data_IF_133947678055
#
_entry.id   IF_133947678055
#
_cell.length_a   1.000
_cell.length_b   1.000
_cell.length_c   1.000
_cell.angle_alpha   90.00
_cell.angle_beta   90.00
_cell.angle_gamma   90.00
#
_symmetry.space_group_name_H-M   'P 1'
#
loop_
_entity.id
_entity.type
_entity.pdbx_description
1 polymer ?
#
# COMPACT_ATOMS: atom_id res chain seq x y z
N UNK A 1 26.01 -28.38 2.09
CA UNK A 1 25.84 -29.69 2.55
C UNK A 1 24.80 -30.43 1.00
N UNK A 2 25.15 -31.11 -0.28
CA UNK A 2 24.85 -31.42 -1.60
C UNK A 2 24.04 -32.62 -0.87
N UNK A 3 22.40 -32.43 -1.66
CA UNK A 3 21.65 -33.82 -2.22
C UNK A 3 21.08 -33.10 -3.84
N UNK A 4 21.43 -33.99 -4.35
CA UNK A 4 21.15 -34.05 -6.02
C UNK A 4 19.64 -35.09 -6.20
N UNK A 5 18.96 -34.32 -6.85
CA UNK A 5 18.90 -35.76 -7.88
C UNK A 5 16.95 -36.02 -7.91
N UNK A 6 16.45 -35.40 -8.92
CA UNK A 6 15.53 -36.37 -9.88
C UNK A 6 14.56 -37.41 -10.13
N UNK A 7 13.80 -36.95 -10.62
CA UNK A 7 12.38 -37.78 -11.58
C UNK A 7 11.34 -37.51 -11.34
N UNK A 8 10.51 -36.87 -11.71
CA UNK A 8 9.60 -38.18 -13.33
C UNK A 8 9.16 -36.86 -13.94
N UNK A 9 9.60 -37.60 -15.08
CA UNK A 9 8.20 -36.57 -16.47
C UNK A 9 7.60 -37.77 -16.95
N UNK A 10 6.75 -37.24 -17.47
CA UNK A 10 5.12 -38.13 -18.43
C UNK A 10 3.85 -37.16 -17.75
N UNK A 11 3.03 -36.93 -18.66
CA UNK A 11 2.61 -36.69 -19.78
C UNK A 11 1.95 -35.88 -20.94
N UNK A 12 2.02 -35.57 -21.68
CA UNK A 12 1.32 -34.68 -22.86
C UNK A 12 -0.13 -35.30 -23.27
N UNK A 13 -1.29 -34.44 -23.51
CA UNK A 13 -2.01 -35.01 -24.05
C UNK A 13 -2.78 -33.67 -24.02
N UNK A 14 -4.09 -33.72 -25.05
CA UNK A 14 -4.16 -32.50 -25.52
C UNK A 14 -5.45 -31.18 -25.66
N UNK A 15 -5.67 -29.72 -25.03
CA UNK A 15 -6.59 -29.14 -25.49
C UNK A 15 -7.43 -29.92 -26.10
N UNK A 16 -8.70 -29.43 -25.90
CA UNK A 16 -10.13 -29.25 -26.48
C UNK A 16 -10.88 -28.22 -26.82
N UNK A 17 -10.87 -27.68 -28.18
CA UNK A 17 -11.77 -26.70 -29.06
C UNK A 17 -12.56 -26.15 -28.81
N UNK A 18 -12.28 -24.50 -28.96
CA UNK A 18 -13.32 -23.66 -29.15
C UNK A 18 -14.91 -23.99 -29.70
N UNK A 19 -16.14 -23.80 -29.25
CA UNK A 19 -17.35 -23.82 -30.13
C UNK A 19 -18.29 -22.89 -29.76
N UNK A 20 -18.68 -22.29 -30.80
CA UNK A 20 -19.34 -21.11 -30.27
C UNK A 20 -20.84 -21.53 -30.71
N UNK A 21 -21.62 -20.55 -29.18
CA UNK A 21 -23.04 -20.00 -30.01
C UNK A 21 -24.05 -20.73 -30.35
N UNK A 22 -25.52 -20.97 -29.24
CA UNK A 22 -26.42 -20.78 -29.33
C UNK A 22 -27.34 -20.12 -28.02
N UNK A 23 -27.84 -18.96 -28.52
CA UNK A 23 -28.97 -18.48 -27.49
C UNK A 23 -30.13 -18.75 -26.86
N UNK A 24 -30.81 -19.25 -26.01
CA UNK A 24 -31.97 -18.64 -26.17
C UNK A 24 -33.11 -19.06 -24.39
N UNK A 25 -33.35 -17.80 -24.50
CA UNK A 25 -34.60 -18.06 -23.46
C UNK A 25 -34.79 -18.77 -22.43
N UNK A 26 -34.55 -18.49 -20.93
CA UNK A 26 -34.98 -18.48 -19.69
C UNK A 26 -35.35 -18.10 -18.96
N UNK A 27 -35.55 -17.16 -19.37
CA UNK A 27 -36.86 -16.16 -18.11
C UNK A 27 -38.31 -16.35 -17.93
N UNK A 28 -38.37 -17.46 -18.55
CA UNK A 28 -40.18 -17.16 -18.77
C UNK A 28 -40.79 -18.61 -18.30
N UNK A 29 -40.71 -19.74 -17.72
CA UNK A 29 -40.82 -21.05 -17.33
C UNK A 29 -40.75 -20.59 -16.06
N UNK A 30 -40.46 -19.74 -14.67
CA UNK A 30 -40.06 -19.87 -13.33
C UNK A 30 -41.68 -19.33 -13.15
N UNK A 31 -42.63 -18.64 -14.16
CA UNK A 31 -43.62 -18.09 -13.24
C UNK A 31 -45.33 -19.53 -13.78
N UNK A 32 -45.26 -19.96 -14.47
CA UNK A 32 -46.24 -21.08 -14.94
C UNK A 32 -46.70 -22.58 -14.08
N UNK A 33 -45.27 -22.47 -13.04
CA UNK A 33 -45.55 -23.70 -12.18
C UNK A 33 -46.00 -23.39 -11.16
N UNK A 34 -46.54 -22.29 -10.86
CA UNK A 34 -47.36 -21.44 -9.31
C UNK A 34 -48.81 -21.84 -9.91
N UNK A 35 -49.45 -22.48 -10.56
CA UNK A 35 -51.14 -22.70 -10.78
C UNK A 35 -51.36 -24.02 -11.13
N UNK A 36 -52.15 -24.61 -9.78
CA UNK A 36 -52.64 -26.13 -9.69
C UNK A 36 -51.75 -27.38 -9.35
N UNK A 37 -51.29 -26.68 -8.10
CA UNK A 37 -52.05 -28.03 -6.52
C UNK A 37 -51.67 -27.13 -5.52
N UNK A 38 -53.10 -26.51 -4.99
CA UNK A 38 -52.88 -25.96 -3.72
C UNK A 38 -53.15 -26.58 -2.32
N UNK A 39 -52.48 -27.61 -2.03
CA UNK A 39 -51.89 -27.93 -0.64
C UNK A 39 -52.17 -27.25 -0.03
N UNK A 40 -53.06 -27.49 1.53
CA UNK A 40 -53.33 -26.20 2.13
C UNK A 40 -51.87 -25.89 3.21
N UNK A 41 -50.92 -26.81 2.68
CA UNK A 41 -49.49 -26.43 3.34
C UNK A 41 -48.68 -25.76 2.77
N UNK A 42 -48.62 -25.50 1.22
CA UNK A 42 -48.35 -24.20 0.35
C UNK A 42 -48.69 -22.95 0.95
N UNK A 43 -49.71 -22.96 1.18
CA UNK A 43 -50.63 -21.50 1.92
C UNK A 43 -49.74 -21.28 3.04
N UNK A 44 -49.81 -22.67 3.91
CA UNK A 44 -49.62 -22.46 5.67
C UNK A 44 -47.59 -21.75 5.14
N UNK A 45 -47.01 -22.30 4.48
CA UNK A 45 -45.62 -21.96 4.36
C UNK A 45 -45.15 -20.71 3.49
N UNK A 46 -46.50 -20.02 2.68
CA UNK A 46 -45.98 -18.62 2.50
C UNK A 46 -46.46 -17.73 3.21
N UNK A 47 -47.47 -18.26 4.06
CA UNK A 47 -48.62 -17.37 4.87
C UNK A 47 -46.66 -17.21 6.06
N UNK A 48 -46.32 -18.43 6.33
CA UNK A 48 -45.20 -18.19 7.50
C UNK A 48 -44.32 -17.30 7.29
N UNK A 49 -43.36 -17.59 5.93
CA UNK A 49 -42.63 -16.75 5.22
C UNK A 49 -43.07 -15.43 5.50
N UNK A 50 -44.01 -14.98 5.25
CA UNK A 50 -44.59 -13.20 4.86
C UNK A 50 -44.62 -12.91 6.44
N UNK A 51 -45.11 -13.64 7.15
CA UNK A 51 -45.15 -13.74 9.10
C UNK A 51 -43.91 -12.84 9.41
N UNK A 52 -42.71 -14.06 8.76
CA UNK A 52 -41.51 -13.79 9.23
C UNK A 52 -41.03 -12.76 9.00
N UNK A 53 -41.00 -12.07 7.39
CA UNK A 53 -40.64 -10.79 6.70
C UNK A 53 -41.31 -9.84 7.15
N UNK A 54 -42.80 -9.43 7.40
CA UNK A 54 -43.68 -8.85 8.47
C UNK A 54 -42.80 -8.08 9.39
N UNK A 55 -42.65 -9.48 10.78
CA UNK A 55 -42.04 -9.26 12.04
C UNK A 55 -40.76 -9.00 12.11
N UNK A 56 -39.67 -9.57 11.37
CA UNK A 56 -38.73 -9.00 11.22
C UNK A 56 -38.38 -7.79 10.78
N UNK A 57 -39.71 -7.22 10.11
CA UNK A 57 -39.38 -5.75 9.98
C UNK A 57 -40.23 -5.17 10.94
N UNK A 58 -40.45 -5.50 12.45
CA UNK A 58 -41.06 -4.92 13.76
C UNK A 58 -40.11 -5.29 15.17
N UNK A 59 -39.34 -5.99 14.21
CA UNK A 59 -37.80 -6.32 15.24
C UNK A 59 -37.42 -5.09 15.74
N UNK A 60 -36.96 -3.93 17.01
CA UNK A 60 -35.63 -3.48 17.16
C UNK A 60 -34.42 -4.12 17.05
N UNK A 61 -33.21 -3.85 15.98
CA UNK A 61 -31.97 -3.87 15.89
C UNK A 61 -31.39 -4.95 17.00
N UNK A 62 -31.95 -5.95 16.79
CA UNK A 62 -31.20 -7.41 17.29
C UNK A 62 -29.89 -7.50 16.47
N UNK A 63 -29.01 -7.48 17.41
CA UNK A 63 -27.65 -7.33 16.49
C UNK A 63 -27.48 -8.29 15.75
N UNK A 64 -27.01 -8.71 14.83
CA UNK A 64 -26.59 -10.01 14.03
C UNK A 64 -25.48 -10.73 14.79
N UNK A 65 -25.08 -12.00 15.14
CA UNK A 65 -23.81 -12.44 15.69
C UNK A 65 -23.27 -12.74 14.81
N UNK A 66 -22.90 -12.56 13.51
CA UNK A 66 -21.82 -12.30 12.62
C UNK A 66 -22.56 -11.60 11.95
N UNK A 67 -21.94 -10.62 10.74
CA UNK A 67 -21.87 -9.46 9.66
C UNK A 67 -21.64 -10.71 8.49
N UNK A 68 -22.12 -10.99 7.78
CA UNK A 68 -21.84 -12.50 6.61
C UNK A 68 -20.38 -11.57 5.95
N UNK A 69 -19.82 -10.17 5.67
CA UNK A 69 -18.70 -10.03 5.20
C UNK A 69 -17.64 -10.71 6.60
N UNK A 70 -17.69 -10.16 7.83
CA UNK A 70 -17.10 -10.74 9.02
C UNK A 70 -16.63 -12.67 8.54
N UNK A 71 -17.45 -13.18 7.93
CA UNK A 71 -17.51 -14.91 7.98
C UNK A 71 -16.86 -15.14 6.50
N UNK A 72 -16.45 -13.84 5.48
CA UNK A 72 -15.71 -14.62 4.27
C UNK A 72 -14.69 -15.04 4.68
N UNK A 73 -13.57 -14.44 4.96
CA UNK A 73 -12.55 -14.90 5.66
C UNK A 73 -12.20 -16.23 5.88
N UNK A 74 -13.63 -16.78 6.52
CA UNK A 74 -13.50 -18.24 7.13
C UNK A 74 -14.02 -19.04 6.36
N UNK A 75 -14.39 -18.46 4.68
CA UNK A 75 -15.17 -19.61 3.88
C UNK A 75 -13.89 -19.93 3.02
N UNK A 76 -13.60 -21.29 2.58
CA UNK A 76 -12.68 -21.25 1.61
C UNK A 76 -12.61 -20.74 0.48
N UNK A 77 -11.22 -20.61 0.47
CA UNK A 77 -10.77 -19.42 -0.76
C UNK A 77 -11.47 -19.53 -1.91
N UNK A 78 -11.85 -20.73 -2.56
CA UNK A 78 -12.28 -20.37 -3.66
C UNK A 78 -13.62 -20.31 -4.24
N UNK A 79 -14.33 -19.72 -2.71
CA UNK A 79 -15.63 -19.23 -2.67
C UNK A 79 -15.55 -17.84 -2.05
N UNK A 80 -14.62 -17.43 -0.84
CA UNK A 80 -14.58 -16.17 -0.68
C UNK A 80 -13.38 -15.42 -1.25
N UNK A 81 -12.89 -15.58 -2.15
CA UNK A 81 -11.93 -14.51 -2.78
C UNK A 81 -12.05 -13.94 -4.05
N UNK A 82 -13.05 -14.60 -4.84
CA UNK A 82 -13.90 -13.82 -6.14
C UNK A 82 -14.28 -12.82 -5.21
N UNK A 83 -15.24 -12.89 -4.13
CA UNK A 83 -15.77 -12.33 -3.36
C UNK A 83 -15.19 -10.89 -2.29
N UNK A 84 -14.22 -11.17 -1.44
CA UNK A 84 -13.49 -10.35 -0.88
C UNK A 84 -12.92 -9.61 -2.18
N UNK A 85 -12.35 -9.85 -2.99
CA UNK A 85 -11.70 -9.35 -4.11
C UNK A 85 -12.74 -8.23 -5.17
N UNK A 86 -13.69 -8.85 -5.22
CA UNK A 86 -14.87 -7.77 -5.55
C UNK A 86 -15.50 -6.92 -4.40
N UNK A 87 -15.17 -6.96 -2.95
CA UNK A 87 -15.66 -6.31 -2.00
C UNK A 87 -14.67 -4.84 -1.73
N UNK A 88 -13.45 -5.51 -1.54
CA UNK A 88 -12.09 -4.66 -1.61
C UNK A 88 -11.39 -4.68 -3.04
N UNK A 89 -11.40 -3.22 -2.94
CA UNK A 89 -9.61 -2.94 -3.63
C UNK A 89 -8.28 -2.57 -3.01
N UNK A 90 -7.35 -2.58 -3.78
CA UNK A 90 -5.91 -2.25 -2.61
C UNK A 90 -6.24 -1.05 -2.17
N UNK A 91 -7.18 -0.12 -2.63
CA UNK A 91 -7.33 1.22 -2.27
C UNK A 91 -7.80 0.88 -0.48
N UNK A 92 -8.67 0.01 -0.19
CA UNK A 92 -9.49 -0.55 0.73
C UNK A 92 -8.38 -1.04 2.06
N UNK A 93 -7.59 -1.04 1.60
CA UNK A 93 -5.96 -1.77 2.33
C UNK A 93 -5.00 -0.32 2.90
N UNK A 94 -5.49 0.76 2.41
CA UNK A 94 -4.71 1.89 2.86
C UNK A 94 -5.51 2.75 4.21
N UNK A 95 -5.00 3.31 5.48
CA UNK A 95 -5.37 3.84 6.41
C UNK A 95 -6.29 5.22 5.67
N UNK A 96 -7.46 4.98 6.30
CA UNK A 96 -8.64 6.10 5.53
C UNK A 96 -8.20 7.16 7.36
N UNK A 97 -8.03 8.94 6.71
CA UNK A 97 -8.07 9.73 7.97
C UNK A 97 -9.36 9.84 8.22
N UNK A 98 -9.39 9.58 9.32
CA UNK A 98 -11.11 10.45 10.61
C UNK A 98 -11.07 11.16 11.29
N UNK A 99 -9.56 11.71 11.62
CA UNK A 99 -9.68 13.01 12.26
C UNK A 99 -8.44 13.05 13.17
N UNK A 100 -8.34 13.95 13.87
CA UNK A 100 -7.10 14.28 14.70
C UNK A 100 -7.65 14.82 16.35
N UNK A 101 -7.10 14.55 17.57
CA UNK A 101 -7.47 14.35 18.53
C UNK A 101 -5.87 15.65 19.22
N UNK A 102 -6.40 16.61 19.55
CA UNK A 102 -5.56 17.78 19.93
C UNK A 102 -6.33 18.12 21.62
N UNK A 103 -5.06 18.93 22.36
CA UNK A 103 -5.67 19.38 23.41
C UNK A 103 -6.83 20.08 23.65
N UNK A 104 -7.63 21.00 22.85
CA UNK A 104 -8.82 21.65 22.19
C UNK A 104 -10.07 20.11 22.38
N UNK A 105 -9.48 19.15 22.30
CA UNK A 105 -10.28 17.83 22.19
C UNK A 105 -10.93 17.85 23.57
N UNK A 106 -11.85 17.55 24.00
CA UNK A 106 -12.62 16.79 25.34
C UNK A 106 -13.96 15.85 24.92
N UNK A 107 -14.49 15.26 26.08
CA UNK A 107 -15.08 14.30 25.91
C UNK A 107 -16.46 15.08 25.39
N UNK A 108 -16.88 16.42 25.77
CA UNK A 108 -18.07 16.84 24.62
C UNK A 108 -17.73 17.51 23.35
N UNK A 109 -16.65 17.87 22.97
CA UNK A 109 -15.64 18.43 22.06
C UNK A 109 -14.94 16.94 21.37
N UNK A 110 -15.40 15.98 20.94
CA UNK A 110 -14.54 15.27 20.60
C UNK A 110 -14.40 15.01 19.11
N UNK A 111 -13.69 14.53 18.35
CA UNK A 111 -13.42 14.03 16.97
C UNK A 111 -14.14 12.76 17.34
N UNK A 112 -15.31 12.71 15.87
CA UNK A 112 -16.67 12.12 15.83
C UNK A 112 -16.48 11.27 14.08
N UNK A 113 -16.17 9.52 14.17
CA UNK A 113 -16.50 9.41 12.18
C UNK A 113 -17.11 7.93 12.48
N UNK A 114 -17.45 7.65 11.69
CA UNK A 114 -17.99 6.66 11.32
C UNK A 114 -17.08 4.94 10.88
N UNK A 115 -16.46 4.60 11.91
CA UNK A 115 -16.05 2.85 11.45
C UNK A 115 -16.35 2.47 10.71
N UNK A 116 -15.58 1.35 10.45
CA UNK A 116 -15.85 0.07 9.40
C UNK A 116 -17.22 -0.95 10.11
N UNK A 117 -16.11 -1.01 11.23
CA UNK A 117 -17.47 -1.73 12.17
C UNK A 117 -17.85 -0.80 13.50
N UNK A 118 -17.47 -0.07 13.87
CA UNK A 118 -18.21 0.69 14.96
C UNK A 118 -19.17 2.39 14.27
N UNK A 119 -20.14 2.23 14.45
CA UNK A 119 -20.67 3.27 14.00
C UNK A 119 -20.36 4.95 14.37
N UNK A 120 -20.62 4.50 15.68
CA UNK A 120 -20.58 5.98 16.33
C UNK A 120 -18.87 6.24 17.06
N UNK A 121 -18.17 6.40 16.93
CA UNK A 121 -16.99 6.56 17.40
C UNK A 121 -16.27 8.38 17.58
N UNK A 122 -15.63 8.56 18.60
CA UNK A 122 -15.68 9.80 19.33
C UNK A 122 -13.61 9.05 19.94
N UNK A 123 -13.00 10.15 19.54
CA UNK A 123 -12.17 10.61 20.31
C UNK A 123 -11.62 11.77 20.97
N UNK A 124 -10.56 11.83 21.50
CA UNK A 124 -9.80 12.84 22.74
C UNK A 124 -8.63 12.92 23.48
N UNK A 125 -8.24 13.87 23.32
CA UNK A 125 -6.91 13.86 24.14
C UNK A 125 -6.46 14.49 25.49
N UNK A 126 -5.69 13.75 26.61
CA UNK A 126 -5.65 14.21 27.80
C UNK A 126 -4.15 14.15 27.96
N UNK A 127 -3.50 15.71 27.88
CA UNK A 127 -2.44 15.50 28.39
C UNK A 127 -2.30 15.76 29.85
N UNK A 128 -0.81 15.14 30.04
CA UNK A 128 -0.42 14.49 31.51
C UNK A 128 0.98 15.25 31.37
N UNK A 129 1.66 14.94 32.40
CA UNK A 129 3.10 15.18 32.97
C UNK A 129 3.73 13.21 33.78
N UNK A 130 3.00 12.98 33.75
CA UNK A 130 3.38 11.71 34.69
C UNK A 130 4.54 11.31 34.75
N UNK A 131 5.54 11.44 33.32
CA UNK A 131 6.70 10.75 33.32
C UNK A 131 7.39 12.16 34.16
N UNK A 132 7.05 13.45 34.56
CA UNK A 132 8.08 14.24 35.24
C UNK A 132 8.83 14.84 34.13
N UNK A 133 9.10 15.11 32.47
CA UNK A 133 9.41 14.96 31.69
C UNK A 133 9.41 16.50 31.18
N UNK A 134 10.19 17.15 30.57
CA UNK A 134 10.24 18.43 30.50
C UNK A 134 9.02 18.92 29.07
N UNK A 135 8.51 17.80 29.01
CA UNK A 135 7.32 17.74 28.03
C UNK A 135 5.97 17.07 28.50
N UNK A 136 6.18 15.80 29.20
CA UNK A 136 5.36 14.76 29.33
C UNK A 136 4.43 14.38 28.83
N UNK A 137 3.59 13.72 28.89
CA UNK A 137 2.83 12.95 27.94
C UNK A 137 1.44 13.18 27.56
N UNK A 138 0.16 12.07 27.22
CA UNK A 138 -0.88 12.05 26.93
C UNK A 138 -1.54 11.34 26.54
N UNK A 139 -2.97 10.56 27.37
CA UNK A 139 -3.87 9.55 27.03
C UNK A 139 -4.64 10.17 25.68
N UNK A 140 -4.62 9.49 24.83
CA UNK A 140 -5.68 9.34 23.66
C UNK A 140 -6.95 8.37 24.26
N UNK A 141 -7.99 8.90 24.54
CA UNK A 141 -9.21 8.49 25.07
C UNK A 141 -9.93 7.82 23.27
N UNK A 142 -10.15 6.84 23.26
CA UNK A 142 -10.81 6.10 21.77
C UNK A 142 -12.11 5.38 22.42
N UNK A 143 -13.44 6.22 22.27
CA UNK A 143 -14.83 5.62 22.91
C UNK A 143 -15.21 4.52 21.44
N UNK A 144 -15.92 3.51 21.26
CA UNK A 144 -15.99 3.05 19.75
C UNK A 144 -17.25 2.08 20.40
N UNK A 145 -18.65 2.85 19.51
CA UNK A 145 -19.65 2.28 20.09
C UNK A 145 -20.82 1.79 18.50
N UNK A 146 -21.77 1.55 18.88
CA UNK A 146 -22.67 0.96 17.57
C UNK A 146 -22.03 0.10 16.86
N UNK A 147 -21.68 -0.98 17.09
CA UNK A 147 -21.01 -2.31 16.77
C UNK A 147 -22.33 -2.85 15.99
N UNK A 148 -22.00 -3.25 14.44
CA UNK A 148 -22.82 -3.75 13.64
C UNK A 148 -22.72 -5.20 13.77
N UNK A 149 -21.91 -6.04 14.44
CA UNK A 149 -21.78 -7.16 14.61
C UNK A 149 -20.86 -7.64 16.60
N UNK A 150 -21.29 -8.91 16.69
CA UNK A 150 -20.28 -9.06 17.95
C UNK A 150 -19.17 -10.03 17.63
N UNK A 151 -18.59 -9.93 16.10
CA UNK A 151 -17.56 -10.32 15.67
C UNK A 151 -16.88 -8.43 15.34
N UNK A 152 -16.87 -7.91 16.06
CA UNK A 152 -16.83 -6.31 15.23
C UNK A 152 -15.07 -5.90 15.71
N UNK A 153 -14.48 -5.48 14.75
CA UNK A 153 -13.43 -5.02 14.75
C UNK A 153 -12.57 -4.06 14.02
N UNK A 154 -12.45 -3.24 14.36
CA UNK A 154 -11.25 -1.72 13.59
C UNK A 154 -9.87 -1.62 14.07
N UNK A 155 -9.37 -1.48 13.29
CA UNK A 155 -8.01 -1.37 13.14
C UNK A 155 -7.78 0.04 12.96
N UNK A 156 -6.92 0.54 13.98
CA UNK A 156 -6.29 1.97 13.74
C UNK A 156 -4.91 2.12 13.76
N UNK A 157 -4.81 3.53 13.09
CA UNK A 157 -3.04 3.83 13.17
C UNK A 157 -3.30 5.35 13.90
N UNK A 158 -1.53 5.55 15.23
CA UNK A 158 -1.93 6.85 15.60
C UNK A 158 -0.92 7.19 14.84
N UNK A 159 -0.50 8.97 14.13
CA UNK A 159 0.51 9.24 13.86
C UNK A 159 0.69 10.47 14.32
N UNK A 160 1.93 11.35 14.40
CA UNK A 160 2.74 12.31 14.48
C UNK A 160 3.66 11.94 13.46
N UNK A 161 4.01 13.39 12.92
CA UNK A 161 5.21 13.28 12.04
C UNK A 161 6.22 12.72 13.00
N UNK A 162 6.61 12.74 14.24
CA UNK A 162 7.46 12.07 14.75
C UNK A 162 7.71 10.49 15.10
N UNK A 163 6.44 10.16 15.24
CA UNK A 163 5.86 8.66 15.54
C UNK A 163 4.53 7.84 14.60
N UNK A 164 4.74 6.30 15.12
CA UNK A 164 3.02 5.91 14.43
C UNK A 164 3.39 5.02 15.39
N UNK A 165 2.24 4.08 15.85
CA UNK A 165 1.86 3.75 16.84
C UNK A 165 0.34 2.88 16.06
N UNK A 166 -0.39 1.72 16.51
CA UNK A 166 -1.39 1.19 16.33
C UNK A 166 -1.84 0.25 16.93
N UNK A 167 -3.54 0.11 17.34
CA UNK A 167 -4.15 -0.72 17.93
C UNK A 167 -5.59 -1.08 17.63
N UNK A 168 -5.98 -2.04 17.98
CA UNK A 168 -7.46 -2.66 17.45
C UNK A 168 -8.60 -2.81 18.54
N UNK A 169 -9.61 -2.40 18.43
CA UNK A 169 -10.79 -2.34 18.90
C UNK A 169 -12.00 -3.61 18.59
N UNK A 170 -12.23 -4.58 19.67
CA UNK A 170 -13.35 -5.22 19.28
C UNK A 170 -14.44 -5.28 20.32
N UNK A 171 -14.55 -4.47 21.48
CA UNK A 171 -15.21 -4.37 22.35
C UNK A 171 -16.20 -2.96 22.25
N UNK A 172 -17.13 -2.43 22.09
CA UNK A 172 -17.73 -1.33 22.42
C UNK A 172 -17.98 -0.78 23.60
N UNK A 173 -16.63 -0.29 24.12
CA UNK A 173 -16.60 0.81 24.99
C UNK A 173 -15.44 2.08 24.75
N UNK A 174 -15.20 2.54 25.72
CA UNK A 174 -13.74 3.05 26.10
C UNK A 174 -12.47 2.74 25.87
N UNK A 175 -11.53 3.28 25.36
CA UNK A 175 -10.29 2.48 25.13
C UNK A 175 -9.45 3.51 25.51
N UNK A 176 -7.82 3.52 26.15
CA UNK A 176 -6.87 4.24 26.05
C UNK A 176 -5.76 4.16 25.56
N UNK A 177 -4.82 4.80 24.32
CA UNK A 177 -3.88 4.97 24.19
C UNK A 177 -2.77 5.77 24.99
N UNK A 178 -1.81 5.42 25.89
CA UNK A 178 -0.84 5.82 26.41
C UNK A 178 0.60 6.36 25.54
N UNK A 179 0.72 7.86 25.44
CA UNK A 179 1.89 8.16 25.42
C UNK A 179 2.67 8.56 26.57
N UNK A 180 3.57 7.96 27.16
CA UNK A 180 4.06 8.25 28.20
C UNK A 180 5.39 9.49 28.75
N UNK A 181 5.93 9.74 27.13
CA UNK A 181 6.73 11.21 26.98
C UNK A 181 6.48 11.16 25.31
N UNK A 182 6.54 12.49 25.28
CA UNK A 182 6.63 13.23 23.55
C UNK A 182 8.17 13.24 23.30
N UNK A 183 8.57 13.23 22.04
CA UNK A 183 9.66 12.82 21.52
C UNK A 183 10.56 14.37 22.14
N UNK A 184 9.95 15.61 22.04
CA UNK A 184 10.32 16.82 21.86
C UNK A 184 9.78 17.91 21.98
N UNK A 185 10.44 19.00 22.02
CA UNK A 185 10.27 20.26 21.65
C UNK A 185 8.94 20.12 20.77
N UNK A 186 9.23 19.74 19.66
CA UNK A 186 8.91 19.95 18.16
C UNK A 186 7.64 18.89 17.87
N UNK A 187 7.71 17.63 18.63
CA UNK A 187 6.42 16.85 18.51
C UNK A 187 5.01 17.25 19.66
N UNK A 188 5.67 17.57 21.24
CA UNK A 188 4.48 18.28 21.74
C UNK A 188 3.75 19.77 21.27
N UNK A 189 4.18 20.59 20.95
CA UNK A 189 3.94 21.76 20.22
C UNK A 189 2.92 21.42 18.90
N UNK A 190 3.72 19.97 17.97
CA UNK A 190 2.69 19.83 16.95
C UNK A 190 1.49 19.20 17.19
N UNK A 191 1.28 18.11 18.88
CA UNK A 191 0.00 17.47 18.91
C UNK A 191 -0.57 18.41 19.39
N UNK A 192 -0.01 19.25 20.24
CA UNK A 192 -0.84 20.17 20.72
C UNK A 192 -1.60 21.41 19.92
N UNK A 193 -0.92 21.98 19.18
CA UNK A 193 -2.19 21.90 18.04
C UNK A 193 -2.71 21.75 16.61
N UNK A 194 -2.39 20.48 16.31
CA UNK A 194 -2.72 20.07 15.35
C UNK A 194 -3.28 18.15 15.88
N UNK A 195 -2.73 17.88 17.30
CA UNK A 195 -3.36 16.66 17.37
C UNK A 195 -2.58 15.39 16.79
N UNK A 196 -3.14 13.91 17.96
CA UNK A 196 -2.90 12.91 17.06
C UNK A 196 -3.67 12.89 15.82
N UNK A 197 -3.12 12.16 14.97
CA UNK A 197 -3.96 12.02 13.32
C UNK A 197 -4.10 10.35 13.75
N UNK A 198 -5.52 10.30 13.60
CA UNK A 198 -6.07 9.10 13.96
C UNK A 198 -6.68 8.54 12.41
N UNK A 199 -6.35 7.22 11.78
CA UNK A 199 -6.43 6.06 10.53
C UNK A 199 -7.41 4.95 11.13
N UNK A 200 -8.25 4.73 10.04
CA UNK A 200 -9.10 3.88 10.22
C UNK A 200 -8.25 2.92 9.36
N UNK A 201 -8.16 1.48 9.55
CA UNK A 201 -8.42 0.27 8.01
C UNK A 201 -9.91 -0.42 8.12
N UNK A 202 -10.38 0.68 6.37
CA UNK A 202 -11.84 0.28 6.33
C UNK A 202 -11.53 -1.57 5.89
N UNK A 203 -11.21 -2.08 6.01
CA UNK A 203 -10.89 -3.45 5.51
C UNK A 203 -10.85 -4.49 6.97
N UNK A 204 -10.79 -3.91 8.30
CA UNK A 204 -10.95 -4.81 9.41
C UNK A 204 -9.47 -5.34 9.62
N UNK A 205 -9.65 -6.36 10.70
CA UNK A 205 -8.37 -7.64 10.93
C UNK A 205 -7.86 -8.60 9.73
N UNK A 206 -9.02 -8.50 9.31
CA UNK A 206 -8.98 -9.87 8.57
C UNK A 206 -8.33 -9.58 7.01
N UNK A 207 -9.41 -8.39 6.68
CA UNK A 207 -9.15 -7.59 5.34
C UNK A 207 -7.48 -6.87 5.39
N UNK A 208 -7.25 -6.57 6.63
CA UNK A 208 -5.64 -6.39 7.00
C UNK A 208 -4.62 -7.39 6.41
N UNK A 209 -5.11 -8.36 7.50
CA UNK A 209 -3.96 -9.78 7.57
C UNK A 209 -4.40 -10.26 6.12
N UNK A 210 -5.06 -10.43 5.00
CA UNK A 210 -5.43 -10.99 4.08
C UNK A 210 -4.59 -9.39 3.09
N UNK A 211 -4.98 -8.02 3.26
CA UNK A 211 -3.44 -7.18 2.79
C UNK A 211 -2.14 -7.49 2.94
N UNK A 212 -1.63 -7.96 3.80
CA UNK A 212 -0.56 -8.42 4.46
C UNK A 212 -0.05 -9.64 3.76
N UNK A 213 -0.80 -10.24 3.17
CA UNK A 213 -1.21 -11.57 2.81
C UNK A 213 -0.62 -11.23 1.33
N UNK A 214 -1.31 -10.36 0.96
CA UNK A 214 -0.90 -9.98 -0.59
C UNK A 214 0.72 -8.59 -0.87
N UNK A 215 0.86 -8.28 0.19
CA UNK A 215 1.65 -7.25 -0.06
C UNK A 215 3.15 -7.71 0.67
N UNK A 216 3.07 -8.52 1.81
CA UNK A 216 4.12 -9.68 2.24
C UNK A 216 4.82 -10.30 0.78
N UNK A 217 3.92 -10.49 0.06
CA UNK A 217 4.84 -11.33 -1.29
C UNK A 217 5.59 -10.48 -1.69
N UNK A 218 5.20 -8.93 -2.23
CA UNK A 218 6.06 -8.54 -2.72
C UNK A 218 7.38 -8.26 -2.40
N UNK A 219 7.97 -7.83 -1.04
CA UNK A 219 9.16 -7.88 -0.54
C UNK A 219 9.82 -8.84 -0.59
N UNK A 220 9.57 -9.96 -1.12
CA UNK A 220 10.60 -11.07 -1.05
C UNK A 220 11.36 -11.10 -2.32
N UNK A 221 11.93 -11.75 -2.47
CA UNK A 221 12.91 -11.95 -3.22
C UNK A 221 12.56 -13.33 -3.97
N UNK A 222 11.48 -13.56 -4.28
CA UNK A 222 11.96 -15.30 -4.78
C UNK A 222 10.57 -14.97 -6.26
N UNK A 223 10.73 -16.09 -6.85
CA UNK A 223 9.65 -16.34 -7.86
C UNK A 223 8.22 -15.73 -7.71
N UNK A 224 7.41 -15.81 -6.69
CA UNK A 224 6.53 -15.40 -5.88
C UNK A 224 6.15 -14.20 -5.76
N UNK A 225 7.07 -13.44 -5.03
CA UNK A 225 7.43 -12.32 -5.44
C UNK A 225 7.42 -11.18 -6.73
N UNK A 226 8.26 -11.63 -7.26
CA UNK A 226 8.70 -11.04 -8.19
C UNK A 226 7.06 -11.14 -8.90
N UNK A 227 6.33 -12.65 -9.09
CA UNK A 227 4.96 -12.64 -9.77
C UNK A 227 3.67 -11.77 -9.22
N UNK A 228 4.31 -11.78 -8.04
CA UNK A 228 3.17 -10.50 -7.31
C UNK A 228 2.96 -9.39 -7.40
N UNK A 229 4.77 -8.57 -7.91
CA UNK A 229 4.64 -7.76 -8.07
C UNK A 229 4.33 -7.04 -9.51
N UNK A 230 4.56 -8.31 -10.58
CA UNK A 230 3.93 -7.97 -11.85
C UNK A 230 2.15 -8.15 -12.00
N UNK A 231 1.82 -9.04 -10.59
CA UNK A 231 0.31 -8.82 -11.03
C UNK A 231 -0.30 -7.72 -9.94
N UNK A 232 0.35 -7.30 -9.49
CA UNK A 232 0.22 -5.92 -8.57
C UNK A 232 0.12 -4.62 -9.78
N UNK A 233 1.33 -4.80 -10.50
CA UNK A 233 1.40 -3.63 -11.64
C UNK A 233 -0.11 -3.64 -12.86
N UNK A 234 -0.16 -4.71 -12.94
CA UNK A 234 -0.82 -5.66 -14.31
C UNK A 234 -2.30 -5.27 -13.59
N UNK A 235 -2.52 -5.33 -11.81
CA UNK A 235 -4.07 -5.04 -11.90
C UNK A 235 -4.59 -3.85 -11.47
N UNK A 236 -3.62 -3.03 -11.13
CA UNK A 236 -3.52 -1.14 -10.65
C UNK A 236 -3.15 -0.54 -11.95
N UNK A 237 -2.45 -0.82 -12.76
CA UNK A 237 -1.71 -0.31 -14.34
C UNK A 237 -2.53 -0.26 -14.96
N UNK A 238 -2.56 -1.74 -15.79
CA UNK A 238 -3.41 -1.99 -16.62
C UNK A 238 -1.93 -2.82 -17.70
N UNK A 239 -0.69 -2.37 -16.84
CA UNK A 239 0.66 -2.62 -17.29
C UNK A 239 1.02 -4.19 -17.50
N UNK A 240 1.83 -4.36 -18.59
CA UNK A 240 2.11 -6.13 -19.02
C UNK A 240 3.42 -6.30 -19.05
N UNK A 241 4.35 -7.36 -17.97
CA UNK A 241 6.02 -7.05 -18.08
C UNK A 241 6.11 -8.57 -18.56
N UNK A 242 6.53 -8.34 -20.09
CA UNK A 242 7.05 -9.60 -20.16
C UNK A 242 8.58 -9.53 -20.34
N UNK A 243 9.02 -10.76 -20.35
CA UNK A 243 10.17 -11.35 -20.77
C UNK A 243 10.95 -11.15 -21.97
N UNK A 244 11.79 -10.31 -22.05
CA UNK A 244 12.33 -10.31 -23.10
C UNK A 244 13.32 -11.39 -23.95
N UNK A 245 13.61 -11.88 -25.38
CA UNK A 245 13.86 -12.58 -25.57
C UNK A 245 15.43 -12.70 -25.47
N UNK A 246 16.40 -13.93 -25.43
CA UNK A 246 17.64 -13.77 -24.83
C UNK A 246 18.38 -14.01 -26.11
N UNK A 247 19.97 -13.34 -26.56
CA UNK A 247 20.84 -13.32 -25.49
C UNK A 247 20.38 -11.76 -25.07
N UNK A 248 20.54 -11.13 -24.04
CA UNK A 248 20.40 -9.49 -23.34
C UNK A 248 21.89 -9.11 -23.75
N UNK A 249 21.98 -8.44 -24.77
CA UNK A 249 23.22 -8.02 -24.96
C UNK A 249 22.96 -6.07 -25.36
N UNK A 250 23.48 -5.43 -24.94
CA UNK A 250 23.73 -4.02 -25.34
C UNK A 250 24.86 -3.81 -26.17
N UNK A 251 24.99 -2.77 -27.04
CA UNK A 251 25.83 -2.81 -28.35
C UNK A 251 26.61 -0.70 -27.50
N UNK A 252 25.88 -0.77 -26.36
CA UNK A 252 26.37 0.72 -25.97
C UNK A 252 27.77 0.25 -24.76
N UNK A 253 28.38 0.87 -24.85
CA UNK A 253 29.88 0.98 -24.30
C UNK A 253 29.77 2.28 -22.81
N UNK A 254 30.64 2.29 -21.90
CA UNK A 254 30.66 3.45 -21.23
C UNK A 254 31.25 4.97 -21.89
N UNK A 255 31.99 4.70 -22.84
CA UNK A 255 32.73 5.64 -24.00
C UNK A 255 31.22 6.04 -24.68
N UNK A 256 30.19 5.30 -25.02
CA UNK A 256 28.94 6.27 -25.50
C UNK A 256 28.31 6.87 -24.52
N UNK A 257 27.99 6.94 -23.36
CA UNK A 257 27.42 7.61 -22.14
C UNK A 257 28.12 9.12 -21.91
N UNK A 258 27.27 10.14 -21.88
CA UNK A 258 27.96 11.56 -21.73
C UNK A 258 27.30 12.24 -20.62
N UNK A 259 27.89 13.35 -20.03
CA UNK A 259 27.00 13.85 -18.84
C UNK A 259 26.18 14.32 -19.79
N UNK A 260 25.06 14.17 -18.24
CA UNK A 260 23.62 14.92 -18.58
C UNK A 260 22.23 13.42 -19.11
N UNK A 261 23.18 12.58 -19.60
CA UNK A 261 22.47 11.04 -19.96
C UNK A 261 21.63 11.15 -19.00
N UNK A 262 20.67 10.00 -19.18
CA UNK A 262 19.46 9.53 -17.58
C UNK A 262 19.30 7.99 -17.65
N UNK A 263 19.52 7.60 -16.75
CA UNK A 263 19.18 6.26 -16.90
C UNK A 263 17.88 5.99 -15.46
N UNK A 264 17.07 5.00 -16.22
CA UNK A 264 15.73 4.93 -15.96
C UNK A 264 15.92 3.61 -15.41
N UNK A 265 15.75 3.27 -14.10
CA UNK A 265 15.94 1.54 -13.30
C UNK A 265 14.47 1.39 -12.85
N UNK A 266 14.00 0.15 -13.01
CA UNK A 266 13.27 -1.37 -12.70
C UNK A 266 13.51 -1.91 -12.26
N UNK A 267 13.33 -1.99 -11.10
CA UNK A 267 13.28 -3.03 -10.38
C UNK A 267 11.81 -3.73 -10.12
N UNK A 268 11.70 -5.13 -10.04
CA UNK A 268 10.57 -5.89 -9.70
C UNK A 268 10.68 -7.03 -8.71
N UNK A 269 11.90 -7.36 -8.12
CA UNK A 269 12.10 -8.03 -7.26
C UNK A 269 12.51 -7.61 -5.79
N UNK A 270 12.15 -8.58 -4.75
CA UNK A 270 12.92 -7.83 -3.42
C UNK A 270 12.25 -6.63 -3.03
N UNK A 271 13.34 -6.06 -1.77
CA UNK A 271 12.69 -5.20 -0.96
C UNK A 271 12.46 -3.88 -2.04
N UNK A 272 13.19 -3.43 -2.70
CA UNK A 272 13.47 -2.57 -3.83
C UNK A 272 12.26 -2.57 -4.76
N UNK A 273 12.05 -3.79 -5.73
CA UNK A 273 10.92 -3.95 -6.77
C UNK A 273 9.77 -3.75 -5.91
N UNK A 274 9.95 -4.18 -4.53
CA UNK A 274 8.62 -3.71 -3.82
C UNK A 274 7.90 -2.35 -3.80
N UNK A 275 9.00 -1.59 -3.15
CA UNK A 275 8.85 -0.41 -3.09
C UNK A 275 9.24 0.84 -4.73
N UNK A 276 9.88 0.35 -5.55
CA UNK A 276 9.58 0.41 -7.18
C UNK A 276 8.37 0.02 -7.66
N UNK A 277 7.67 -1.12 -7.57
CA UNK A 277 6.04 -1.49 -7.57
C UNK A 277 4.90 -0.44 -7.52
N UNK A 278 5.11 0.04 -5.86
CA UNK A 278 4.49 1.18 -5.69
C UNK A 278 4.71 2.42 -6.25
N UNK A 279 5.83 2.62 -6.17
CA UNK A 279 5.85 4.01 -7.25
C UNK A 279 5.83 4.23 -8.61
N UNK A 280 5.52 2.89 -9.36
CA UNK A 280 5.46 3.20 -10.79
C UNK A 280 3.90 3.37 -10.61
N UNK A 281 3.02 2.78 -9.72
CA UNK A 281 1.56 2.57 -9.61
C UNK A 281 1.37 4.27 -9.35
N UNK A 282 1.81 4.90 -8.25
CA UNK A 282 1.46 6.06 -8.02
C UNK A 282 2.06 7.27 -9.13
N UNK A 283 3.22 6.99 -9.41
CA UNK A 283 3.59 8.09 -10.76
C UNK A 283 3.22 7.45 -12.08
N UNK A 284 2.45 6.33 -12.55
CA UNK A 284 2.38 6.09 -13.72
C UNK A 284 3.58 5.98 -14.94
N UNK A 285 4.73 5.94 -13.97
CA UNK A 285 5.66 5.63 -14.61
C UNK A 285 6.40 3.66 -15.16
N UNK A 286 6.81 3.71 -15.68
CA UNK A 286 7.92 2.20 -15.79
C UNK A 286 8.85 1.95 -15.07
N UNK A 287 9.44 3.29 -14.43
CA UNK A 287 10.49 3.19 -13.64
C UNK A 287 10.41 3.35 -12.24
N UNK A 288 10.88 2.59 -11.54
CA UNK A 288 10.96 3.35 -10.11
C UNK A 288 12.39 3.94 -9.46
N UNK A 289 13.14 4.07 -10.17
CA UNK A 289 14.66 4.87 -9.62
C UNK A 289 15.06 5.35 -10.70
N UNK A 290 16.18 6.27 -10.57
CA UNK A 290 16.36 7.20 -11.57
C UNK A 290 17.71 7.51 -11.34
N UNK A 291 18.45 7.42 -12.12
CA UNK A 291 20.33 7.94 -11.73
C UNK A 291 20.56 9.16 -13.16
N UNK A 292 21.58 9.90 -13.00
CA UNK A 292 22.31 10.67 -13.85
C UNK A 292 23.74 10.22 -13.92
N UNK A 293 24.30 10.17 -15.84
CA UNK A 293 25.32 10.30 -15.55
C UNK A 293 26.40 11.49 -15.41
N UNK A 294 27.32 11.92 -15.10
CA UNK A 294 28.37 12.70 -14.89
C UNK A 294 29.55 12.21 -15.37
N UNK A 295 30.76 12.76 -16.41
CA UNK A 295 32.07 12.50 -16.46
C UNK A 295 32.44 13.98 -15.94
N UNK A 296 33.92 13.16 -15.20
CA UNK A 296 35.17 14.16 -14.49
C UNK A 296 35.41 15.23 -15.91
N UNK A 297 36.26 15.87 -14.78
CA UNK A 297 37.66 16.67 -16.40
C UNK A 297 38.22 16.01 -16.60
N UNK A 298 38.67 14.29 -16.30
CA UNK A 298 39.79 13.59 -16.60
C UNK A 298 39.14 12.37 -17.54
N UNK A 299 37.34 12.79 -18.04
CA UNK A 299 36.94 11.88 -18.46
C UNK A 299 35.77 10.89 -17.96
N UNK A 300 36.31 10.61 -16.68
CA UNK A 300 36.00 9.48 -15.91
C UNK A 300 34.11 9.59 -15.60
N UNK A 301 33.55 8.39 -16.10
CA UNK A 301 32.25 8.47 -15.71
C UNK A 301 31.57 7.98 -14.34
N UNK A 302 30.39 9.12 -14.11
CA UNK A 302 30.31 8.75 -12.44
C UNK A 302 28.60 8.50 -12.79
N UNK A 303 28.01 8.26 -11.65
CA UNK A 303 26.53 7.72 -11.33
C UNK A 303 26.25 8.91 -10.05
N UNK A 304 25.16 9.94 -10.20
CA UNK A 304 24.86 10.57 -9.46
C UNK A 304 23.36 9.87 -9.03
N UNK A 305 23.27 9.35 -7.83
CA UNK A 305 21.71 8.84 -7.64
C UNK A 305 21.32 9.00 -6.14
N UNK A 306 20.61 9.13 -5.82
CA UNK A 306 19.42 9.18 -4.34
C UNK A 306 19.46 8.13 -4.40
N UNK A 307 19.38 6.87 -3.10
CA UNK A 307 19.10 5.95 -2.71
C UNK A 307 19.73 4.86 -2.66
N UNK A 308 21.64 5.40 -2.33
CA UNK A 308 22.58 4.56 -2.42
C UNK A 308 22.56 4.48 -0.79
N UNK A 309 22.75 2.97 -0.46
CA UNK A 309 23.07 2.69 1.30
C UNK A 309 24.66 2.83 1.66
N UNK A 310 25.23 3.28 2.44
CA UNK A 310 26.28 3.74 3.19
C UNK A 310 26.97 2.13 4.11
N UNK A 311 27.99 2.38 3.97
CA UNK A 311 28.62 1.51 5.65
C UNK A 311 27.89 1.91 6.92
N UNK A 312 27.28 2.66 7.18
CA UNK A 312 26.67 2.53 8.12
C UNK A 312 24.85 2.10 7.98
N UNK A 313 24.55 1.70 6.70
CA UNK A 313 23.02 1.53 6.69
C UNK A 313 22.08 2.59 6.06
N UNK A 314 22.73 3.65 6.05
CA UNK A 314 21.62 4.58 5.78
C UNK A 314 21.47 5.36 4.10
N UNK A 315 20.21 5.33 3.37
CA UNK A 315 20.03 5.95 2.15
C UNK A 315 20.67 7.45 1.96
N UNK A 316 21.30 7.63 1.18
CA UNK A 316 22.29 8.58 0.56
C UNK A 316 22.11 9.30 -0.36
N UNK A 317 22.27 10.45 -1.11
CA UNK A 317 22.74 10.67 -2.45
C UNK A 317 24.19 10.59 -2.48
N UNK A 318 24.90 9.88 -3.63
CA UNK A 318 26.37 9.56 -3.76
C UNK A 318 26.23 9.71 -5.08
N UNK A 319 27.87 9.90 -5.25
CA UNK A 319 28.67 9.80 -6.62
C UNK A 319 28.90 8.69 -6.82
N UNK A 320 29.00 7.78 -7.58
CA UNK A 320 29.57 6.57 -7.56
C UNK A 320 30.25 6.24 -9.09
N UNK A 321 31.15 5.80 -9.16
CA UNK A 321 32.01 5.45 -10.19
C UNK A 321 31.67 4.62 -10.95
N UNK A 322 30.98 4.89 -12.62
CA UNK A 322 30.61 3.50 -13.40
C UNK A 322 30.82 1.92 -13.01
N UNK A 323 32.13 1.92 -12.77
CA UNK A 323 32.51 0.81 -12.72
C UNK A 323 31.97 -0.27 -11.69
N UNK A 324 31.65 0.65 -10.72
CA UNK A 324 31.49 0.40 -9.19
C UNK A 324 30.10 -0.22 -9.48
N UNK A 325 29.36 1.13 -9.77
CA UNK A 325 27.83 0.65 -9.62
C UNK A 325 27.34 -0.34 -11.00
N UNK A 326 27.75 -0.02 -11.91
CA UNK A 326 27.69 -1.03 -12.93
C UNK A 326 28.02 -2.63 -12.61
N UNK A 327 29.33 -3.11 -12.05
CA UNK A 327 29.32 -4.02 -11.12
C UNK A 327 28.34 -4.48 -9.91
N UNK A 328 28.06 -3.60 -9.75
CA UNK A 328 27.01 -3.41 -8.09
C UNK A 328 25.33 -4.32 -8.97
N UNK A 329 25.02 -3.41 -9.79
CA UNK A 329 23.74 -4.01 -10.56
C UNK A 329 23.63 -5.02 -11.23
N UNK A 330 25.10 -5.50 -11.92
CA UNK A 330 25.25 -6.98 -12.81
C UNK A 330 25.38 -8.04 -11.87
N UNK A 331 26.06 -7.95 -10.74
CA UNK A 331 26.36 -9.16 -9.95
C UNK A 331 26.32 -8.91 -8.12
N UNK A 332 25.54 -8.12 -7.72
CA UNK A 332 25.40 -7.88 -6.68
C UNK A 332 23.78 -7.18 -6.47
N UNK A 333 23.18 -6.68 -7.13
CA UNK A 333 21.61 -6.42 -7.30
C UNK A 333 21.00 -7.39 -7.11
N UNK A 334 20.35 -8.06 -6.34
CA UNK A 334 19.31 -9.62 -6.13
C UNK A 334 18.34 -8.67 -6.36
N UNK A 335 17.56 -7.27 -7.08
CA UNK A 335 16.22 -7.28 -7.63
C UNK A 335 16.07 -7.33 -9.40
N UNK A 336 17.26 -8.19 -9.67
CA UNK A 336 17.42 -7.87 -10.88
C UNK A 336 16.97 -6.76 -11.78
N UNK A 337 17.50 -5.75 -11.83
CA UNK A 337 17.06 -4.49 -12.42
C UNK A 337 17.07 -4.05 -14.03
N UNK A 338 16.12 -3.85 -14.36
CA UNK A 338 16.41 -3.25 -15.73
C UNK A 338 16.57 -1.60 -15.98
N UNK A 339 17.37 -1.39 -16.53
CA UNK A 339 18.11 -0.01 -17.03
C UNK A 339 17.84 -0.05 -18.66
N UNK A 340 17.60 1.45 -18.48
CA UNK A 340 17.82 1.63 -19.97
C UNK A 340 17.83 3.12 -19.76
N UNK A 341 19.23 3.45 -20.97
CA UNK A 341 19.59 4.34 -20.98
C UNK A 341 19.05 5.31 -21.75
N UNK A 342 18.89 6.62 -21.27
CA UNK A 342 17.95 8.01 -22.09
C UNK A 342 19.13 8.96 -22.65
N UNK A 343 19.73 8.50 -23.68
CA UNK A 343 20.42 10.31 -24.18
C UNK A 343 19.88 11.41 -23.94
N UNK A 344 20.31 12.68 -24.00
CA UNK A 344 20.17 14.15 -24.28
C UNK A 344 19.95 13.57 -25.70
N UNK A 345 18.77 14.79 -25.92
CA UNK A 345 18.48 15.26 -27.41
C UNK A 345 20.05 15.73 -27.63
N UNK A 346 20.39 15.77 -28.52
CA UNK A 346 21.57 16.70 -29.24
C UNK A 346 21.70 18.12 -28.92
N UNK A 347 20.75 18.64 -29.04
CA UNK A 347 20.29 20.19 -29.11
C UNK A 347 19.97 20.27 -27.19
N UNK A 348 20.00 19.68 -26.94
CA UNK A 348 19.96 20.07 -25.45
C UNK A 348 21.21 19.66 -24.51
N UNK A 349 21.86 18.81 -25.13
CA UNK A 349 23.03 18.29 -24.90
C UNK A 349 23.93 19.47 -25.14
N UNK A 350 23.85 20.07 -26.18
CA UNK A 350 24.61 21.40 -26.40
C UNK A 350 24.47 22.69 -25.18
N UNK A 351 24.14 22.65 -24.54
CA UNK A 351 23.09 23.35 -24.18
C UNK A 351 23.37 22.98 -22.17
N UNK A 352 24.15 21.64 -22.51
CA UNK A 352 24.20 21.21 -20.60
C UNK A 352 25.36 21.70 -19.97
N UNK A 353 25.50 22.36 -19.02
CA UNK A 353 26.15 23.04 -18.14
C UNK A 353 26.88 21.52 -17.20
N UNK A 354 27.90 21.37 -17.64
CA UNK A 354 28.36 20.06 -16.62
C UNK A 354 29.06 20.54 -15.57
N UNK A 355 29.84 21.92 -15.24
CA UNK A 355 30.26 22.39 -14.25
C UNK A 355 29.54 22.69 -13.29
N UNK A 356 28.42 22.96 -13.69
CA UNK A 356 27.29 23.52 -12.94
C UNK A 356 26.46 22.58 -12.48
N UNK A 357 26.39 21.33 -13.00
CA UNK A 357 25.82 19.94 -13.27
C UNK A 357 26.88 19.30 -11.54
N UNK A 358 28.16 19.72 -12.00
CA UNK A 358 28.97 19.07 -11.08
C UNK A 358 28.64 19.53 -9.60
N UNK A 359 28.72 21.19 -9.78
CA UNK A 359 28.62 21.92 -8.72
C UNK A 359 27.33 21.11 -7.86
N UNK A 360 26.39 21.36 -8.33
CA UNK A 360 25.01 20.42 -7.91
C UNK A 360 25.34 19.17 -7.30
N UNK A 361 26.03 18.43 -8.03
CA UNK A 361 26.24 16.97 -7.43
C UNK A 361 26.98 17.04 -6.18
N UNK A 362 28.15 17.53 -6.38
CA UNK A 362 28.96 17.66 -5.18
C UNK A 362 28.26 18.41 -3.66
N UNK A 363 27.13 19.46 -4.19
CA UNK A 363 26.54 19.96 -3.03
C UNK A 363 25.35 18.98 -2.27
N UNK A 364 25.29 18.42 -2.97
CA UNK A 364 23.90 17.02 -2.88
C UNK A 364 24.99 15.73 -2.30
N UNK A 365 25.97 15.66 -2.49
CA UNK A 365 26.50 14.35 -1.96
C UNK A 365 26.58 13.84 -0.44
N UNK A 366 25.99 13.28 -0.10
CA UNK A 366 25.80 12.61 1.53
C UNK A 366 24.95 13.21 1.95
N UNK A 367 23.89 13.66 1.44
CA UNK A 367 22.88 14.64 2.32
C UNK A 367 21.76 12.83 2.00
N UNK A 368 20.69 12.87 3.17
CA UNK A 368 20.09 11.79 3.63
C UNK A 368 19.06 11.64 2.25
N UNK A 369 18.46 10.47 2.09
CA UNK A 369 17.65 10.06 0.82
C UNK A 369 16.04 11.08 1.21
N UNK A 370 15.32 11.45 -0.28
CA UNK A 370 14.89 12.38 0.47
C UNK A 370 13.29 11.54 0.27
N UNK A 371 13.18 10.64 1.57
CA UNK A 371 11.89 10.68 1.51
C UNK A 371 10.38 10.87 1.63
N UNK A 372 10.67 11.86 2.12
CA UNK A 372 9.26 12.89 2.38
C UNK A 372 9.23 13.40 0.76
N UNK A 373 10.55 13.90 0.35
CA UNK A 373 10.11 14.82 -1.19
C UNK A 373 9.64 13.42 -2.27
N UNK A 374 10.11 12.52 -2.39
CA UNK A 374 9.55 11.28 -2.93
C UNK A 374 7.93 11.18 -2.58
N UNK A 375 7.64 11.10 -1.38
CA UNK A 375 6.12 10.43 -1.28
C UNK A 375 4.97 11.60 -1.82
N UNK A 376 5.30 13.23 -1.21
CA UNK A 376 5.30 14.37 -1.68
C UNK A 376 5.49 14.71 -3.42
N UNK A 377 5.99 13.82 -3.74
CA UNK A 377 5.92 13.93 -5.50
C UNK A 377 4.73 12.84 -5.86
N UNK A 378 3.91 12.16 -5.02
CA UNK A 378 2.97 11.41 -5.40
C UNK A 378 1.62 12.00 -5.13
N UNK A 379 1.81 13.59 -4.99
CA UNK A 379 1.00 14.73 -4.99
C UNK A 379 0.77 15.70 -5.85
N UNK A 380 0.31 15.69 -7.04
CA UNK A 380 0.27 16.51 -7.77
C UNK A 380 -0.67 17.58 -8.05
N UNK A 381 -1.70 17.18 -7.05
CA UNK A 381 -2.30 18.64 -6.47
C UNK A 381 -2.65 18.43 -5.36
N UNK A 382 -3.21 19.61 -4.58
CA UNK A 382 -3.21 19.49 -2.73
C UNK A 382 -4.74 18.33 -2.81
N UNK A 383 -5.58 18.09 -3.94
CA UNK A 383 -6.60 17.31 -2.97
C UNK A 383 -7.09 16.25 -4.11
N UNK A 384 -6.90 17.01 -5.33
CA UNK A 384 -7.72 15.72 -6.50
C UNK A 384 -6.69 14.97 -7.08
N UNK A 385 -5.77 14.11 -7.28
CA UNK A 385 -4.48 13.00 -7.63
C UNK A 385 -4.54 12.32 -6.66
N UNK A 386 -4.90 12.42 -5.85
CA UNK A 386 -4.67 10.91 -4.35
C UNK A 386 -5.20 10.05 -5.10
N UNK A 387 -5.25 8.67 -6.19
CA UNK A 387 -5.91 7.56 -6.01
C UNK A 387 -6.71 7.58 -4.37
N UNK A 388 -8.36 7.39 -4.76
CA UNK A 388 -8.72 6.99 -3.11
C UNK A 388 -8.37 5.90 -2.44
N UNK A 389 -7.92 5.60 -1.31
CA UNK A 389 -8.61 6.74 -0.40
C UNK A 389 -7.63 7.42 0.09
N UNK A 390 -6.34 7.27 -0.50
CA UNK A 390 -5.24 8.57 -0.25
C UNK A 390 -5.79 9.99 -0.06
N UNK A 391 -5.24 10.17 1.20
CA UNK A 391 -5.65 12.20 1.16
C UNK A 391 -4.02 11.79 1.86
N UNK A 392 -4.05 13.40 1.93
CA UNK A 392 -2.62 14.14 2.46
C UNK A 392 -2.48 14.09 3.75
N UNK A 393 -3.02 13.18 4.93
CA UNK A 393 -3.27 12.85 6.28
C UNK A 393 -2.05 11.24 5.93
N UNK A 394 -2.96 10.77 4.75
CA UNK A 394 -2.13 9.26 4.63
C UNK A 394 -0.51 9.26 4.46
N UNK A 395 -0.32 10.19 3.42
CA UNK A 395 0.83 10.42 2.95
C UNK A 395 1.61 11.10 4.21
N UNK A 396 1.51 11.96 5.08
CA UNK A 396 2.25 12.56 6.09
C UNK A 396 2.81 10.67 6.78
N UNK A 397 1.60 10.16 7.24
CA UNK A 397 1.35 9.18 7.89
C UNK A 397 2.47 8.01 7.61
N UNK A 398 2.48 7.80 5.82
CA UNK A 398 3.30 6.73 5.25
C UNK A 398 4.75 7.34 5.50
N UNK A 399 5.25 8.93 5.40
CA UNK A 399 6.13 9.05 5.24
C UNK A 399 7.44 9.18 6.52
N UNK A 400 6.38 9.49 7.75
CA UNK A 400 6.60 9.21 9.27
C UNK A 400 7.26 7.33 9.37
N UNK A 401 6.35 6.54 8.74
CA UNK A 401 6.41 4.67 9.23
C UNK A 401 7.64 4.46 7.90
N UNK A 402 8.04 5.34 6.61
CA UNK A 402 9.20 5.12 5.64
C UNK A 402 10.60 5.32 7.00
N UNK A 403 10.37 6.11 7.05
CA UNK A 403 11.93 7.48 7.84
C UNK A 403 12.26 6.23 9.12
N UNK A 404 11.04 4.88 9.51
CA UNK A 404 11.33 4.47 11.04
C UNK A 404 11.78 2.91 10.26
N UNK A 405 11.74 2.56 8.63
CA UNK A 405 11.81 1.25 8.09
C UNK A 405 12.63 0.94 7.71
N UNK A 406 13.37 2.42 6.81
CA UNK A 406 14.37 2.41 6.30
C UNK A 406 15.45 3.31 7.18
#
# INVERSE_FOLDING_TARGET
MNIRAKQIIGWLGPLPKRRERQSSSTFTLFLLAMSMASSNKTLLLSTFFLLIIITAHQVSTLKYPFHPRDLLPLLPKQLSWPILNSLHSAVDLLPVFVGAASNTSSPDNSVEWKGACFYENKAWMVFHNNSQTQYGGGTLHLKVSEAHSWTCLDLYIFATPYRVTWDYYFLSREHTLEFSEWEGKAEYEYVKNHGVSIFLMKAGMLGTLEALWEVFPLFTNTGWGENSNINFLKKHMGASFEARPEPWVTNVTADDIHSGDFLAVSKIRGRWGAFESLEKWVSGAYAGHTAVCLRDSDGKLWIGESGHENEEGEDIIALIPWDEWWEFELNEDDSNPHIALLPLHPDVRAKFNETAAWEYARSMEGKPYGYHNMIFSWIDTLTGNYPPPIDANVVLMKSSILIKLC
#
